data_IF_239051706472
#
_entry.id   IF_239051706472
#
_cell.length_a   1.000
_cell.length_b   1.000
_cell.length_c   1.000
_cell.angle_alpha   90.00
_cell.angle_beta   90.00
_cell.angle_gamma   90.00
#
_symmetry.space_group_name_H-M   'P 1'
#
loop_
_entity.id
_entity.type
_entity.pdbx_description
1 polymer ?
#
# COMPACT_ATOMS: atom_id res chain seq x y z
N UNK A 1 2.72 -31.67 86.22
CA UNK A 1 1.42 -31.68 86.73
C UNK A 1 1.35 -30.25 86.09
N UNK A 2 0.56 -29.65 84.85
CA UNK A 2 -0.81 -30.03 85.19
C UNK A 2 -1.12 -28.97 85.61
N UNK A 3 -1.52 -27.38 84.98
CA UNK A 3 -2.61 -26.64 85.05
C UNK A 3 -2.73 -25.62 83.95
N UNK A 4 -3.77 -26.05 83.23
CA UNK A 4 -4.90 -24.83 82.07
C UNK A 4 -5.43 -24.22 83.48
N UNK A 5 -5.76 -23.48 82.97
CA UNK A 5 -6.95 -22.75 81.76
C UNK A 5 -7.44 -21.54 81.45
N UNK A 6 -8.11 -21.35 80.18
CA UNK A 6 -9.18 -20.19 80.40
C UNK A 6 -9.07 -18.84 79.84
N UNK A 7 -9.56 -18.70 78.62
CA UNK A 7 -9.97 -17.22 77.87
C UNK A 7 -11.16 -16.81 78.74
N UNK A 8 -11.71 -15.37 78.75
CA UNK A 8 -12.02 -14.87 77.64
C UNK A 8 -12.01 -12.88 78.13
N UNK A 9 -12.97 -11.96 77.81
CA UNK A 9 -14.01 -11.68 77.25
C UNK A 9 -13.94 -11.36 75.92
N UNK A 10 -14.99 -11.18 75.13
CA UNK A 10 -16.01 -10.53 74.20
C UNK A 10 -15.93 -8.83 74.41
N UNK A 11 -15.50 -8.08 73.08
CA UNK A 11 -16.51 -6.87 73.00
C UNK A 11 -17.17 -6.67 71.89
N UNK A 12 -17.94 -6.29 71.77
CA UNK A 12 -19.28 -5.59 70.52
C UNK A 12 -18.50 -4.57 69.73
N UNK A 13 -18.46 -4.32 68.62
CA UNK A 13 -18.21 -3.01 67.74
C UNK A 13 -18.80 -3.14 66.50
N UNK A 14 -20.12 -2.53 66.25
CA UNK A 14 -19.68 -1.65 65.33
C UNK A 14 -19.64 -2.20 63.95
N UNK A 15 -20.83 -2.63 62.89
CA UNK A 15 -21.03 -2.05 61.76
C UNK A 15 -20.44 -1.00 61.42
N UNK A 16 -18.98 -0.92 60.48
CA UNK A 16 -19.11 0.30 59.43
C UNK A 16 -18.93 -0.26 57.67
N UNK A 17 -20.22 -0.08 57.16
CA UNK A 17 -20.25 0.09 55.63
C UNK A 17 -19.20 1.33 55.14
N UNK A 18 -18.03 0.04 54.86
CA UNK A 18 -17.09 0.66 53.64
C UNK A 18 -17.59 0.36 52.40
N UNK A 19 -18.56 0.80 51.20
CA UNK A 19 -18.87 0.41 50.02
C UNK A 19 -17.80 1.19 49.45
N UNK A 20 -16.71 0.69 49.10
CA UNK A 20 -15.91 0.99 48.14
C UNK A 20 -16.53 1.20 46.72
N UNK A 21 -17.08 2.79 46.54
CA UNK A 21 -17.11 3.16 45.37
C UNK A 21 -16.34 3.23 44.32
N UNK A 22 -15.80 2.20 43.18
CA UNK A 22 -15.17 1.81 42.56
C UNK A 22 -15.88 2.77 41.33
N UNK A 23 -14.91 3.62 41.19
CA UNK A 23 -15.89 5.29 40.57
C UNK A 23 -14.94 4.39 39.18
N UNK A 24 -16.02 3.91 38.14
CA UNK A 24 -16.27 3.32 36.61
C UNK A 24 -15.23 4.64 36.10
N UNK A 25 -13.76 4.67 35.72
CA UNK A 25 -13.04 5.46 35.44
C UNK A 25 -13.42 5.09 33.53
N UNK A 26 -14.29 4.63 33.08
CA UNK A 26 -14.89 4.47 31.86
C UNK A 26 -14.69 5.58 31.04
N UNK A 27 -13.98 6.51 30.91
CA UNK A 27 -13.26 7.11 29.68
C UNK A 27 -13.12 6.68 28.77
N UNK A 28 -14.26 6.64 27.92
CA UNK A 28 -14.51 6.37 27.11
C UNK A 28 -13.89 6.93 25.50
N UNK A 29 -12.78 6.58 24.99
CA UNK A 29 -12.38 6.85 24.45
C UNK A 29 -12.80 5.91 23.05
N UNK A 30 -14.00 6.62 22.40
CA UNK A 30 -14.22 6.72 21.23
C UNK A 30 -13.61 6.17 19.97
N UNK A 31 -13.06 4.79 19.92
CA UNK A 31 -12.15 4.29 19.46
C UNK A 31 -12.27 4.50 17.85
N UNK A 32 -10.90 5.76 17.04
CA UNK A 32 -11.45 5.84 15.95
C UNK A 32 -11.00 4.93 15.19
N UNK A 33 -10.77 3.95 15.11
CA UNK A 33 -10.56 2.70 14.75
C UNK A 33 -12.30 2.08 14.20
N UNK A 34 -13.41 2.12 14.95
CA UNK A 34 -14.73 1.91 14.63
C UNK A 34 -15.40 2.82 14.00
N UNK A 35 -14.63 4.22 13.27
CA UNK A 35 -15.35 5.33 12.86
C UNK A 35 -15.55 4.99 11.51
N UNK A 36 -17.03 5.43 10.76
CA UNK A 36 -17.07 5.16 9.58
C UNK A 36 -16.72 6.48 8.37
N UNK A 37 -15.54 6.25 7.35
CA UNK A 37 -15.40 7.27 7.12
C UNK A 37 -15.62 7.93 5.81
N UNK A 38 -16.85 6.96 5.66
CA UNK A 38 -17.62 6.79 4.26
C UNK A 38 -18.41 8.18 4.51
N UNK A 39 -18.96 8.09 5.84
CA UNK A 39 -20.19 9.05 5.81
C UNK A 39 -19.81 10.46 6.78
N UNK A 40 -18.44 10.82 6.58
CA UNK A 40 -17.95 11.93 7.19
C UNK A 40 -17.57 12.87 5.91
N UNK A 41 -17.42 14.06 6.47
CA UNK A 41 -17.07 14.85 5.03
C UNK A 41 -15.80 15.42 5.34
N UNK A 42 -15.08 15.34 4.10
CA UNK A 42 -13.40 16.20 3.79
C UNK A 42 -13.61 17.29 3.54
N UNK A 43 -12.69 17.98 4.67
CA UNK A 43 -12.69 19.21 4.48
C UNK A 43 -10.93 19.97 3.68
N UNK A 44 -10.01 19.16 4.37
CA UNK A 44 -8.66 19.20 3.70
C UNK A 44 -8.08 17.58 3.09
N UNK A 45 -7.81 17.20 2.04
CA UNK A 45 -6.75 16.39 1.31
C UNK A 45 -5.79 16.21 0.75
N UNK A 46 -4.43 15.85 0.88
CA UNK A 46 -3.27 15.67 0.70
C UNK A 46 -2.97 14.24 -0.11
N UNK A 47 -2.86 14.48 -1.77
CA UNK A 47 -1.85 13.05 -1.78
C UNK A 47 -0.66 13.31 -2.22
N UNK A 48 0.44 12.40 -2.04
CA UNK A 48 1.71 12.01 -2.33
C UNK A 48 1.80 11.37 -3.31
N UNK A 49 2.28 11.08 -4.67
CA UNK A 49 2.13 10.44 -5.81
C UNK A 49 3.61 9.41 -5.72
N UNK A 50 4.36 8.64 -6.36
CA UNK A 50 5.17 8.37 -6.53
C UNK A 50 5.99 9.28 -7.33
N UNK A 51 7.70 8.57 -7.00
CA UNK A 51 8.61 8.87 -7.70
C UNK A 51 10.07 8.09 -8.07
N UNK A 52 11.39 8.22 -8.80
CA UNK A 52 12.07 7.35 -9.28
C UNK A 52 12.84 6.79 -7.73
N UNK A 53 12.62 7.32 -6.60
CA UNK A 53 13.45 7.11 -5.52
C UNK A 53 12.34 7.04 -4.22
N UNK A 54 12.75 5.87 -2.85
CA UNK A 54 11.47 6.25 -1.74
C UNK A 54 11.19 6.97 -1.47
N UNK A 55 10.57 7.94 -2.32
CA UNK A 55 9.42 8.57 -1.12
C UNK A 55 8.09 8.30 -1.15
N UNK A 56 7.55 8.69 0.06
CA UNK A 56 6.42 8.07 0.71
C UNK A 56 5.49 8.49 0.08
N UNK A 57 4.25 7.42 -0.54
CA UNK A 57 3.39 7.22 -1.53
C UNK A 57 2.12 7.03 -0.49
N UNK A 58 0.81 8.22 -0.47
CA UNK A 58 -0.37 8.02 0.28
C UNK A 58 -0.78 9.20 -0.14
N UNK A 59 -2.11 8.95 0.53
CA UNK A 59 -3.33 9.60 1.03
C UNK A 59 -3.57 10.14 2.08
N UNK A 60 -3.15 11.68 2.84
CA UNK A 60 -3.77 11.80 4.08
C UNK A 60 -5.35 12.88 4.06
N UNK A 61 -6.11 12.50 4.40
CA UNK A 61 -7.58 13.21 4.40
C UNK A 61 -8.10 13.40 5.75
N UNK A 62 -8.37 14.70 6.15
CA UNK A 62 -8.90 15.46 7.33
C UNK A 62 -9.99 15.84 6.87
N UNK A 63 -11.17 15.22 8.05
CA UNK A 63 -12.75 15.03 7.98
C UNK A 63 -13.05 16.12 8.64
N UNK A 64 -14.02 16.46 9.08
CA UNK A 64 -14.73 16.92 9.56
C UNK A 64 -14.93 16.52 11.41
N UNK A 65 -14.86 17.43 12.30
CA UNK A 65 -14.68 17.12 13.43
C UNK A 65 -13.60 16.65 14.05
N UNK A 66 -12.41 16.48 13.33
CA UNK A 66 -11.01 16.35 13.30
C UNK A 66 -10.64 14.97 12.99
N UNK A 67 -10.98 14.03 12.84
CA UNK A 67 -11.13 12.77 12.58
C UNK A 67 -9.72 12.78 11.02
N UNK A 68 -9.10 11.67 11.07
CA UNK A 68 -7.95 11.96 9.70
C UNK A 68 -7.42 10.76 9.76
N UNK A 69 -7.79 10.34 8.39
CA UNK A 69 -7.21 9.02 7.49
C UNK A 69 -5.86 9.43 6.99
N UNK A 70 -5.07 8.55 6.99
CA UNK A 70 -3.35 8.19 6.48
C UNK A 70 -3.69 6.92 5.84
N UNK A 71 -3.74 6.63 4.39
CA UNK A 71 -3.95 5.55 3.23
C UNK A 71 -2.26 5.85 2.62
N UNK A 72 -1.58 4.32 3.63
CA UNK A 72 0.18 4.55 3.06
C UNK A 72 0.14 3.34 2.00
N UNK A 73 0.44 3.64 0.69
CA UNK A 73 0.92 2.63 -0.67
C UNK A 73 2.59 2.26 -0.31
N UNK A 74 3.53 3.32 -0.43
CA UNK A 74 4.74 2.21 -1.11
C UNK A 74 5.68 3.68 0.01
N UNK A 75 6.80 3.20 0.50
CA UNK A 75 7.78 3.66 1.18
C UNK A 75 7.52 4.72 2.68
N UNK A 76 6.48 4.24 2.93
CA UNK A 76 5.77 4.76 4.24
C UNK A 76 5.71 3.53 5.87
N UNK A 77 6.17 4.05 6.69
CA UNK A 77 6.33 3.22 7.81
C UNK A 77 4.47 3.11 8.15
N UNK A 78 3.63 3.50 7.66
CA UNK A 78 2.16 3.13 7.93
C UNK A 78 1.35 2.64 6.77
N UNK A 79 1.51 1.22 5.96
CA UNK A 79 0.65 0.83 4.74
C UNK A 79 -0.35 0.31 5.66
N UNK A 80 -1.01 0.64 3.82
CA UNK A 80 -2.59 0.68 5.11
C UNK A 80 -3.71 2.03 5.33
N UNK A 81 -4.56 1.53 5.69
CA UNK A 81 -5.51 2.70 6.21
C UNK A 81 -5.05 2.81 7.86
N UNK A 82 -4.62 4.27 8.29
CA UNK A 82 -4.41 4.40 9.54
C UNK A 82 -5.45 5.85 10.11
N UNK A 83 -6.25 5.87 10.92
CA UNK A 83 -6.85 7.05 11.89
C UNK A 83 -6.37 7.79 13.13
N UNK A 84 -6.91 8.66 12.86
CA UNK A 84 -6.23 9.58 14.01
C UNK A 84 -7.28 10.38 14.11
N UNK A 85 -7.50 10.89 15.85
CA UNK A 85 -8.20 12.25 15.94
C UNK A 85 -7.20 13.41 16.20
N UNK A 86 -7.25 14.35 15.38
CA UNK A 86 -6.94 15.77 15.79
C UNK A 86 -7.99 16.20 17.38
N UNK A 87 -6.80 17.11 17.96
CA UNK A 87 -7.34 17.90 18.63
C UNK A 87 -7.96 19.29 18.18
N UNK A 88 -9.01 19.78 18.91
CA UNK A 88 -9.67 21.00 17.73
C UNK A 88 -8.69 22.09 18.02
N UNK A 89 -7.95 22.59 18.49
CA UNK A 89 -7.14 23.69 18.68
C UNK A 89 -6.60 23.40 17.50
N UNK A 90 -5.76 22.26 16.59
CA UNK A 90 -5.15 22.40 16.19
C UNK A 90 -5.48 21.75 14.60
N UNK A 91 -6.91 21.10 14.62
CA UNK A 91 -8.11 21.38 13.63
C UNK A 91 -8.36 22.70 12.81
N UNK A 92 -8.50 23.70 14.12
CA UNK A 92 -9.23 24.95 14.02
C UNK A 92 -7.61 25.78 13.43
N UNK A 93 -6.83 25.40 13.81
CA UNK A 93 -5.29 26.19 12.95
C UNK A 93 -5.21 26.11 11.86
N UNK A 94 -5.04 24.28 11.15
CA UNK A 94 -5.28 24.01 10.15
C UNK A 94 -6.11 24.55 9.02
N UNK A 95 -7.62 24.75 9.59
CA UNK A 95 -8.72 25.27 8.73
C UNK A 95 -8.12 26.95 8.54
N UNK A 96 -7.76 28.22 9.42
CA UNK A 96 -7.55 28.56 9.27
C UNK A 96 -6.13 28.80 8.37
N UNK A 97 -5.16 28.29 8.15
CA UNK A 97 -4.36 28.39 8.01
C UNK A 97 -4.58 27.97 6.01
N UNK A 98 -5.26 27.45 5.72
CA UNK A 98 -6.19 26.96 4.91
C UNK A 98 -7.31 28.31 3.90
N UNK A 99 -7.67 29.19 5.33
CA UNK A 99 -8.40 30.05 4.85
C UNK A 99 -7.57 30.99 4.17
N UNK A 100 -6.59 31.09 4.72
CA UNK A 100 -5.99 32.46 4.62
C UNK A 100 -4.90 32.40 3.39
N UNK A 101 -4.76 31.28 2.99
CA UNK A 101 -3.48 30.42 1.66
C UNK A 101 -5.21 31.12 0.78
N UNK A 102 -6.26 31.00 0.95
CA UNK A 102 -6.98 30.67 -0.47
C UNK A 102 -7.05 30.59 -1.52
N UNK A 103 -7.04 29.14 -1.92
CA UNK A 103 -6.25 28.24 -2.50
C UNK A 103 -7.22 28.98 -4.15
N UNK A 104 -8.60 29.11 -3.77
CA UNK A 104 -9.03 29.50 -5.13
C UNK A 104 -8.40 30.45 -6.05
N UNK A 105 -7.73 31.24 -5.62
CA UNK A 105 -6.70 31.98 -6.11
C UNK A 105 -5.75 31.54 -7.11
N UNK A 106 -5.27 30.48 -6.96
CA UNK A 106 -4.49 29.77 -7.71
C UNK A 106 -4.64 28.72 -9.10
N UNK A 107 -3.99 28.54 -10.09
CA UNK A 107 -4.04 27.77 -11.08
C UNK A 107 -4.24 26.33 -10.21
N UNK A 108 -5.16 25.07 -11.23
CA UNK A 108 -5.29 23.88 -10.34
C UNK A 108 -4.03 23.40 -10.31
N UNK A 109 -3.43 23.23 -11.73
CA UNK A 109 -1.97 22.67 -11.88
C UNK A 109 -0.95 23.72 -12.47
N UNK A 110 0.20 23.08 -11.59
CA UNK A 110 1.88 23.54 -12.08
C UNK A 110 2.71 22.24 -13.04
N UNK A 111 3.03 22.58 -13.77
CA UNK A 111 4.02 21.85 -14.31
C UNK A 111 5.20 21.89 -13.70
N UNK A 112 5.46 21.35 -13.49
CA UNK A 112 7.21 20.88 -12.63
C UNK A 112 8.17 20.68 -13.63
N UNK A 113 9.36 20.35 -13.47
CA UNK A 113 10.51 20.99 -14.83
C UNK A 113 11.48 19.59 -14.28
N UNK A 114 11.73 18.87 -13.23
CA UNK A 114 12.15 18.01 -13.03
C UNK A 114 11.13 16.46 -12.90
N UNK A 115 11.74 15.80 -13.30
CA UNK A 115 10.74 14.49 -13.88
C UNK A 115 10.73 13.41 -12.74
N UNK A 116 11.96 13.41 -11.98
CA UNK A 116 11.50 11.89 -10.90
C UNK A 116 11.35 12.63 -9.83
N UNK A 117 11.14 13.98 -9.36
CA UNK A 117 10.28 14.65 -8.14
C UNK A 117 8.86 13.67 -8.76
N UNK A 118 8.23 13.45 -6.65
CA UNK A 118 7.41 13.50 -6.63
C UNK A 118 6.58 14.34 -6.74
N UNK A 119 5.00 14.35 -7.41
CA UNK A 119 3.88 15.39 -7.58
C UNK A 119 2.92 14.90 -6.12
N UNK A 120 2.52 16.45 -5.80
CA UNK A 120 1.77 16.65 -4.79
C UNK A 120 0.95 17.12 -5.05
N UNK A 121 -0.84 16.92 -4.42
CA UNK A 121 -1.97 17.53 -5.12
C UNK A 121 -2.59 17.64 -3.58
N UNK A 122 -3.06 19.22 -3.40
CA UNK A 122 -3.71 19.21 -2.39
C UNK A 122 -5.19 19.94 -2.53
N UNK A 123 -6.20 19.40 -1.66
CA UNK A 123 -7.36 19.70 -2.17
C UNK A 123 -8.07 20.24 -0.48
N UNK A 124 -8.75 21.89 -0.90
CA UNK A 124 -9.45 22.12 0.09
C UNK A 124 -11.01 22.03 -0.41
N UNK A 125 -11.92 21.78 0.72
CA UNK A 125 -13.24 21.89 0.67
C UNK A 125 -14.05 22.65 1.58
N UNK A 126 -14.92 23.62 0.72
CA UNK A 126 -16.06 24.65 1.60
C UNK A 126 -17.27 24.29 1.19
N UNK A 127 -17.84 23.12 1.86
CA UNK A 127 -19.24 23.20 1.52
C UNK A 127 -18.92 22.37 0.55
N UNK A 128 -20.45 22.67 -0.61
CA UNK A 128 -20.40 21.89 -2.13
C UNK A 128 -19.25 21.89 -2.79
N UNK A 129 -18.52 22.95 -2.51
CA UNK A 129 -17.09 23.29 -3.23
C UNK A 129 -15.79 22.35 -2.87
N UNK A 130 -15.17 22.22 -4.16
CA UNK A 130 -13.70 21.36 -4.04
C UNK A 130 -12.66 22.46 -4.63
N UNK A 131 -11.16 22.90 -4.04
CA UNK A 131 -10.22 23.42 -5.40
C UNK A 131 -9.36 22.48 -4.95
N UNK A 132 -8.56 22.15 -5.70
CA UNK A 132 -7.30 21.45 -5.50
C UNK A 132 -6.63 22.01 -6.14
N UNK A 133 -5.30 21.99 -5.69
CA UNK A 133 -3.68 22.75 -6.30
C UNK A 133 -3.14 21.05 -6.53
N UNK A 134 -2.37 21.20 -7.45
CA UNK A 134 -1.25 20.11 -7.93
C UNK A 134 -0.20 20.44 -8.65
N UNK A 135 0.84 19.90 -8.46
CA UNK A 135 2.69 20.06 -8.79
C UNK A 135 3.55 19.42 -8.14
N UNK A 136 4.67 20.37 -8.52
CA UNK A 136 6.19 19.07 -8.07
C UNK A 136 6.74 20.34 -7.23
N UNK A 137 8.08 20.66 -7.43
CA UNK A 137 8.78 21.92 -6.92
C UNK A 137 8.12 23.43 -7.52
N UNK A 138 7.62 23.60 -8.47
CA UNK A 138 6.99 25.03 -9.02
C UNK A 138 5.62 24.31 -8.34
N UNK A 139 5.25 25.21 -7.32
CA UNK A 139 3.92 25.71 -6.51
C UNK A 139 3.86 26.72 -5.95
N UNK A 140 2.72 27.22 -5.23
CA UNK A 140 2.76 28.65 -4.43
C UNK A 140 3.54 28.35 -3.11
N UNK A 141 3.82 29.68 -2.60
CA UNK A 141 4.98 28.95 -1.17
C UNK A 141 3.76 28.60 0.08
N UNK A 142 2.59 29.82 -0.14
CA UNK A 142 1.57 29.61 0.29
C UNK A 142 1.07 28.25 0.89
N UNK A 143 0.63 27.56 -1.05
CA UNK A 143 0.43 25.88 -0.80
C UNK A 143 1.39 24.96 -0.30
N UNK A 144 2.86 25.28 -0.57
CA UNK A 144 3.92 24.40 0.07
C UNK A 144 3.71 24.46 1.95
N UNK A 145 3.63 25.43 1.98
CA UNK A 145 3.61 26.00 4.07
C UNK A 145 2.46 24.85 4.13
N UNK A 146 1.34 24.96 3.74
CA UNK A 146 0.20 24.21 3.82
C UNK A 146 0.76 22.37 3.69
N UNK A 147 0.96 22.15 2.54
CA UNK A 147 2.05 20.62 2.59
C UNK A 147 2.72 20.39 3.56
N UNK A 148 3.76 21.18 4.08
CA UNK A 148 3.99 21.30 5.66
C UNK A 148 3.59 20.95 6.49
N UNK A 149 2.28 21.60 7.00
CA UNK A 149 1.64 21.28 7.58
C UNK A 149 0.77 19.64 7.97
N UNK A 150 0.49 19.56 6.92
CA UNK A 150 -0.06 18.32 6.56
C UNK A 150 0.95 16.89 6.39
N UNK A 151 2.30 17.48 6.21
CA UNK A 151 2.88 16.30 6.39
C UNK A 151 3.51 16.03 7.97
N UNK A 152 3.63 17.77 9.34
CA UNK A 152 3.57 17.37 10.24
C UNK A 152 2.25 16.13 11.30
N UNK A 153 1.27 16.73 10.66
CA UNK A 153 0.18 15.75 10.84
C UNK A 153 -0.10 13.96 10.61
N UNK A 154 1.28 14.24 9.32
CA UNK A 154 0.70 12.83 8.89
C UNK A 154 1.99 11.08 9.81
N UNK A 155 3.33 12.48 9.60
CA UNK A 155 4.42 12.27 10.84
C UNK A 155 4.46 12.10 11.93
N UNK A 156 3.63 12.60 12.23
CA UNK A 156 3.34 12.69 14.18
C UNK A 156 3.13 10.84 14.59
N UNK A 157 4.28 10.33 15.65
CA UNK A 157 3.76 9.09 16.11
C UNK A 157 2.75 8.74 17.08
N UNK A 158 2.26 9.69 17.82
CA UNK A 158 1.03 9.52 18.49
C UNK A 158 -0.33 9.42 17.63
N UNK A 159 -1.13 8.79 18.22
CA UNK A 159 -3.00 8.85 17.88
C UNK A 159 -3.26 7.81 16.77
N UNK A 160 -2.52 7.26 16.06
CA UNK A 160 -2.69 6.65 14.73
C UNK A 160 -2.97 5.38 15.05
N UNK A 161 -4.19 4.79 14.74
CA UNK A 161 -4.00 3.44 14.88
C UNK A 161 -4.68 3.28 13.51
N UNK A 162 -4.06 1.81 13.30
CA UNK A 162 -4.67 1.13 12.10
C UNK A 162 -6.05 0.19 11.76
N UNK A 163 -6.76 0.61 10.93
CA UNK A 163 -8.05 0.35 10.53
C UNK A 163 -8.66 -0.27 9.55
N UNK A 164 -7.60 -0.37 8.59
CA UNK A 164 -7.34 -1.22 7.29
C UNK A 164 -5.80 -2.07 6.98
N UNK A 165 -5.60 -3.38 7.25
CA UNK A 165 -3.92 -3.57 6.53
C UNK A 165 -4.24 -2.95 5.24
N UNK A 166 -3.04 -2.79 4.75
CA UNK A 166 -2.64 -2.69 3.11
C UNK A 166 -3.25 -3.93 2.45
N UNK A 167 -3.89 -3.31 1.22
CA UNK A 167 -4.72 -4.39 0.47
C UNK A 167 -4.10 -4.51 -0.39
N UNK A 168 -3.28 -5.73 -0.88
CA UNK A 168 -2.62 -6.24 -1.77
C UNK A 168 -3.18 -6.12 -3.13
N UNK A 169 -3.94 -4.99 -3.68
CA UNK A 169 -4.52 -5.34 -5.20
C UNK A 169 -3.85 -5.40 -6.48
N UNK A 170 -2.89 -6.71 -6.32
CA UNK A 170 -2.48 -7.04 -7.17
C UNK A 170 -3.59 -7.39 -8.69
N UNK A 171 -3.88 -6.67 -9.57
CA UNK A 171 -4.73 -7.00 -10.41
C UNK A 171 -5.16 -8.31 -10.74
N UNK A 172 -5.84 -9.17 -11.08
CA UNK A 172 -6.03 -10.43 -11.14
C UNK A 172 -5.28 -10.94 -12.10
N UNK A 173 -5.18 -10.30 -13.43
CA UNK A 173 -4.28 -10.82 -14.64
C UNK A 173 -2.53 -10.87 -14.08
N UNK A 174 -2.11 -10.38 -12.97
CA UNK A 174 -0.98 -10.99 -12.84
C UNK A 174 -0.95 -12.49 -11.29
N UNK A 175 0.40 -12.68 -11.96
CA UNK A 175 0.86 -13.82 -11.16
C UNK A 175 1.64 -13.41 -9.62
N UNK A 176 1.42 -12.82 -8.74
CA UNK A 176 2.53 -12.49 -7.95
C UNK A 176 3.40 -12.83 -7.64
N UNK A 177 3.63 -14.32 -7.57
CA UNK A 177 4.53 -15.60 -7.15
C UNK A 177 5.58 -15.69 -8.45
N UNK A 178 5.09 -15.25 -9.74
CA UNK A 178 6.14 -15.20 -10.78
C UNK A 178 6.55 -14.12 -11.22
N UNK A 179 8.07 -13.55 -11.58
CA UNK A 179 8.39 -12.92 -12.73
C UNK A 179 8.83 -12.98 -13.66
N UNK A 180 8.95 -12.05 -14.83
CA UNK A 180 9.30 -11.80 -16.04
C UNK A 180 10.27 -11.24 -15.90
N UNK A 181 11.57 -11.74 -16.36
CA UNK A 181 12.99 -11.19 -16.35
C UNK A 181 14.23 -11.08 -17.34
N UNK A 182 14.27 -10.72 -18.20
CA UNK A 182 15.53 -9.97 -18.76
C UNK A 182 16.72 -9.90 -18.58
N UNK A 183 17.88 -11.20 -18.89
CA UNK A 183 19.17 -11.25 -17.92
C UNK A 183 20.06 -10.47 -18.99
N UNK A 184 21.38 -10.01 -18.54
CA UNK A 184 22.97 -9.83 -19.09
C UNK A 184 22.79 -11.47 -20.12
N UNK A 185 23.59 -10.42 -21.13
CA UNK A 185 24.28 -11.51 -22.33
C UNK A 185 25.23 -12.36 -21.30
N UNK A 186 25.14 -13.59 -21.59
CA UNK A 186 25.86 -15.02 -21.06
C UNK A 186 25.90 -14.92 -19.90
N UNK A 187 24.37 -14.74 -19.45
CA UNK A 187 24.13 -15.06 -18.31
C UNK A 187 22.97 -16.55 -18.05
N UNK A 188 23.33 -17.53 -17.57
CA UNK A 188 22.96 -18.73 -17.32
C UNK A 188 21.24 -18.60 -16.64
N UNK A 189 20.46 -18.51 -16.87
CA UNK A 189 19.36 -18.78 -16.25
C UNK A 189 19.22 -19.77 -14.99
N UNK A 190 19.65 -20.63 -15.24
CA UNK A 190 18.99 -21.57 -13.87
C UNK A 190 20.45 -21.87 -12.81
N UNK A 191 21.23 -21.47 -12.93
CA UNK A 191 22.57 -20.48 -12.29
C UNK A 191 22.05 -19.36 -11.68
N UNK A 192 21.69 -18.64 -12.13
CA UNK A 192 21.09 -17.34 -11.71
C UNK A 192 20.50 -17.29 -11.01
N UNK A 193 19.10 -18.27 -10.63
CA UNK A 193 17.62 -18.62 -10.57
C UNK A 193 18.45 -19.51 -8.62
N UNK A 194 19.41 -20.25 -8.90
CA UNK A 194 19.79 -20.21 -7.78
C UNK A 194 20.93 -19.67 -6.29
N UNK A 195 20.98 -18.58 -6.89
CA UNK A 195 21.64 -17.31 -6.44
C UNK A 195 20.25 -16.75 -5.24
N UNK A 196 19.21 -16.68 -5.52
CA UNK A 196 18.14 -16.53 -4.93
C UNK A 196 17.30 -17.86 -3.71
N UNK A 197 18.05 -18.82 -3.05
CA UNK A 197 18.08 -19.79 -2.32
C UNK A 197 17.16 -19.28 -0.90
N UNK A 198 17.08 -18.17 -0.61
CA UNK A 198 16.17 -17.73 0.34
C UNK A 198 14.60 -17.10 -0.60
N UNK A 199 14.67 -17.37 -1.27
CA UNK A 199 13.13 -17.27 -1.72
C UNK A 199 12.84 -18.73 -2.48
N UNK A 200 13.62 -19.75 -2.58
CA UNK A 200 12.98 -21.06 -3.26
C UNK A 200 12.74 -20.55 -5.05
N UNK A 201 13.84 -20.08 -5.25
CA UNK A 201 13.76 -19.12 -6.77
C UNK A 201 14.07 -20.62 -7.81
N UNK A 202 13.04 -20.66 -8.50
CA UNK A 202 12.73 -21.37 -9.86
C UNK A 202 12.88 -21.38 -11.19
N UNK A 203 13.35 -21.48 -12.15
CA UNK A 203 13.12 -21.07 -13.20
C UNK A 203 12.18 -22.30 -14.38
N UNK A 204 11.15 -21.57 -14.29
CA UNK A 204 9.89 -21.98 -15.34
C UNK A 204 10.30 -22.58 -16.85
N UNK A 205 10.39 -21.07 -17.35
CA UNK A 205 10.36 -21.55 -18.70
C UNK A 205 11.07 -19.89 -19.71
N UNK A 206 11.48 -20.46 -20.39
CA UNK A 206 11.39 -18.79 -21.40
C UNK A 206 10.47 -18.75 -22.06
N UNK A 207 10.22 -16.52 -22.72
CA UNK A 207 9.01 -16.73 -23.63
C UNK A 207 9.87 -16.63 -24.84
N UNK A 208 8.89 -17.31 -26.10
CA UNK A 208 9.53 -17.28 -27.32
C UNK A 208 9.34 -16.13 -27.82
N UNK A 209 10.55 -16.40 -29.04
CA UNK A 209 10.93 -15.44 -29.95
C UNK A 209 11.56 -14.35 -28.67
N UNK A 210 11.95 -14.34 -27.66
CA UNK A 210 12.38 -13.24 -26.75
C UNK A 210 13.51 -13.33 -25.63
N UNK A 211 14.15 -12.45 -25.12
CA UNK A 211 15.06 -12.83 -23.86
C UNK A 211 14.79 -12.66 -22.54
N UNK A 212 13.13 -12.93 -22.61
CA UNK A 212 12.61 -12.93 -21.33
C UNK A 212 12.26 -14.16 -20.94
N UNK A 213 12.51 -15.02 -19.49
CA UNK A 213 12.32 -15.79 -18.71
C UNK A 213 11.24 -15.59 -17.64
N UNK A 214 10.44 -16.65 -17.41
CA UNK A 214 9.96 -16.35 -16.08
C UNK A 214 10.72 -17.48 -15.27
N UNK A 215 10.35 -16.82 -13.71
CA UNK A 215 10.91 -17.61 -12.70
C UNK A 215 9.48 -17.57 -11.88
N UNK A 216 10.00 -18.86 -10.80
CA UNK A 216 8.54 -18.36 -9.98
C UNK A 216 9.83 -18.61 -8.11
N UNK A 217 8.94 -18.08 -7.59
CA UNK A 217 9.10 -18.45 -6.04
C UNK A 217 8.10 -18.84 -4.52
N UNK A 218 8.38 -18.37 -3.91
CA UNK A 218 7.62 -18.65 -2.55
C UNK A 218 7.45 -17.59 -2.08
N UNK A 219 6.07 -16.75 -1.76
CA UNK A 219 5.31 -15.92 -2.13
C UNK A 219 5.06 -16.22 0.08
N UNK A 220 5.47 -17.25 0.45
CA UNK A 220 5.07 -17.61 1.71
C UNK A 220 6.79 -16.97 2.94
N UNK A 221 8.13 -17.38 1.64
CA UNK A 221 9.23 -16.66 2.34
C UNK A 221 9.69 -15.40 2.33
N UNK A 222 9.22 -14.48 1.13
CA UNK A 222 9.35 -13.79 0.26
C UNK A 222 8.06 -12.66 0.15
N UNK A 223 8.02 -11.31 0.21
CA UNK A 223 6.91 -11.17 -0.39
C UNK A 223 6.78 -10.45 -1.76
N UNK A 224 5.76 -10.53 -3.08
CA UNK A 224 5.87 -10.31 -4.16
C UNK A 224 7.23 -9.26 -4.66
N UNK A 225 6.65 -7.81 -3.77
CA UNK A 225 7.12 -6.49 -3.77
C UNK A 225 8.35 -6.47 -3.87
N UNK A 226 8.60 -7.27 -2.37
CA UNK A 226 10.58 -7.07 -2.15
C UNK A 226 11.21 -8.00 -2.61
N UNK A 227 10.75 -8.86 -3.64
CA UNK A 227 11.66 -10.12 -4.30
C UNK A 227 11.78 -9.38 -5.50
N UNK A 228 10.77 -8.53 -6.33
CA UNK A 228 10.84 -7.57 -7.48
C UNK A 228 11.36 -6.50 -7.52
N UNK A 229 11.45 -6.01 -5.96
CA UNK A 229 12.78 -4.73 -5.91
C UNK A 229 13.80 -5.61 -5.42
N UNK A 230 14.15 -6.77 -5.30
CA UNK A 230 15.59 -7.21 -4.88
C UNK A 230 16.13 -7.34 -6.50
N UNK A 231 15.49 -8.24 -7.60
CA UNK A 231 15.60 -8.40 -8.69
C UNK A 231 16.00 -7.54 -9.44
N UNK A 232 15.11 -6.14 -9.22
CA UNK A 232 15.37 -4.86 -10.19
C UNK A 232 16.52 -4.54 -9.76
N UNK A 233 17.45 -4.88 -8.49
CA UNK A 233 18.47 -4.24 -7.96
C UNK A 233 20.06 -4.89 -8.20
N UNK A 234 19.92 -6.30 -8.92
CA UNK A 234 20.98 -7.08 -9.54
C UNK A 234 21.42 -6.51 -10.99
N UNK A 235 22.59 -6.85 -10.80
CA UNK A 235 23.57 -6.52 -11.81
C UNK A 235 23.82 -6.85 -12.86
N UNK A 236 23.22 -8.10 -12.81
CA UNK A 236 22.61 -9.56 -14.20
C UNK A 236 21.44 -9.04 -14.42
N UNK A 237 20.34 -7.73 -14.30
CA UNK A 237 19.06 -7.96 -14.92
C UNK A 237 18.84 -6.92 -15.44
N UNK A 238 18.64 -7.18 -16.75
CA UNK A 238 18.42 -5.78 -17.54
C UNK A 238 17.09 -4.97 -17.09
N UNK A 239 16.29 -6.14 -16.98
CA UNK A 239 14.57 -6.00 -16.52
C UNK A 239 13.54 -6.47 -16.19
N UNK A 240 13.18 -6.67 -14.96
CA UNK A 240 11.97 -7.39 -14.60
C UNK A 240 10.48 -6.82 -14.41
N UNK A 241 9.51 -7.62 -14.19
CA UNK A 241 8.21 -7.44 -13.75
C UNK A 241 7.53 -8.37 -13.38
N UNK A 242 5.92 -8.04 -12.58
CA UNK A 242 5.52 -9.57 -12.30
C UNK A 242 4.82 -10.40 -13.81
N UNK A 243 5.17 -11.23 -13.75
CA UNK A 243 4.00 -12.11 -14.65
C UNK A 243 2.59 -11.77 -14.58
N UNK A 244 2.44 -11.68 -16.07
CA UNK A 244 0.83 -11.53 -16.50
C UNK A 244 0.21 -12.85 -17.28
N UNK A 245 -0.79 -13.19 -17.14
CA UNK A 245 -1.81 -14.68 -17.34
C UNK A 245 -1.53 -14.56 -18.71
N UNK A 246 -1.16 -13.12 -19.96
CA UNK A 246 -1.25 -13.56 -21.15
C UNK A 246 -0.30 -14.24 -21.55
N UNK A 247 1.06 -13.83 -20.69
CA UNK A 247 2.71 -14.25 -20.97
C UNK A 247 2.21 -16.28 -21.36
N UNK A 248 1.55 -16.85 -20.55
CA UNK A 248 1.13 -18.15 -20.28
C UNK A 248 0.47 -18.95 -21.81
N UNK A 249 -0.28 -17.90 -22.32
CA UNK A 249 -1.09 -18.50 -23.64
C UNK A 249 -0.05 -18.49 -24.70
N UNK A 250 0.95 -16.89 -24.96
CA UNK A 250 2.13 -17.56 -25.91
C UNK A 250 2.66 -18.10 -25.63
N UNK A 251 3.53 -18.61 -24.52
CA UNK A 251 3.91 -20.36 -24.66
C UNK A 251 2.97 -21.74 -25.41
N UNK A 252 2.03 -21.81 -25.42
CA UNK A 252 1.09 -22.56 -25.74
C UNK A 252 1.67 -22.85 -27.45
N UNK A 253 0.93 -21.84 -28.33
CA UNK A 253 0.73 -21.97 -29.38
C UNK A 253 1.63 -22.13 -30.32
N UNK A 254 2.62 -22.30 -29.37
CA UNK A 254 4.35 -22.75 -30.63
C UNK A 254 4.20 -23.92 -30.97
N UNK A 255 3.82 -25.12 -30.10
CA UNK A 255 3.89 -26.44 -30.65
C UNK A 255 2.97 -27.51 -31.48
N UNK A 256 2.32 -26.92 -31.93
CA UNK A 256 0.93 -27.26 -32.64
C UNK A 256 0.66 -27.60 -34.61
N UNK A 257 2.62 -27.46 -34.73
CA UNK A 257 1.99 -27.82 -36.33
C UNK A 257 3.45 -28.26 -36.87
N UNK A 258 3.44 -29.49 -36.68
CA UNK A 258 4.70 -30.50 -37.37
C UNK A 258 4.44 -31.53 -37.26
N UNK A 259 3.08 -32.40 -37.62
CA UNK A 259 3.02 -33.82 -37.72
C UNK A 259 1.59 -34.14 -38.25
N UNK A 260 1.54 -34.54 -39.60
CA UNK A 260 1.17 -34.98 -40.39
C UNK A 260 0.93 -34.87 -41.42
N UNK A 261 1.90 -35.21 -42.76
CA UNK A 261 1.48 -35.41 -43.96
C UNK A 261 1.97 -36.78 -44.44
N UNK A 262 1.82 -38.21 -43.43
CA UNK A 262 1.95 -39.34 -44.54
C UNK A 262 0.36 -39.99 -44.36
N UNK A 263 0.14 -40.05 -45.80
CA UNK A 263 -1.09 -40.58 -45.94
C UNK A 263 -1.71 -40.60 -47.02
N UNK A 264 -1.52 -41.82 -48.02
CA UNK A 264 -1.72 -41.96 -49.33
C UNK A 264 -3.11 -42.06 -49.49
N UNK A 265 -3.58 -41.13 -50.67
CA UNK A 265 -5.03 -41.29 -51.54
C UNK A 265 -4.62 -41.25 -52.70
N UNK A 266 -4.23 -43.06 -54.11
CA UNK A 266 -4.53 -42.91 -55.06
C UNK A 266 -6.05 -43.07 -55.53
N UNK A 267 -5.91 -42.57 -56.81
CA UNK A 267 -7.63 -43.12 -57.23
C UNK A 267 -8.40 -42.07 -56.98
N UNK A 268 -9.47 -40.65 -57.73
CA UNK A 268 -9.87 -40.92 -59.18
C UNK A 268 -10.32 -39.99 -59.41
N UNK A 269 -10.48 -38.99 -60.77
CA UNK A 269 -10.13 -40.23 -62.23
C UNK A 269 -9.49 -38.82 -63.05
N UNK A 270 -9.10 -38.83 -64.20
CA UNK A 270 -8.71 -38.44 -65.57
C UNK A 270 -9.68 -38.05 -66.35
N UNK A 271 -10.26 -36.94 -66.83
CA UNK A 271 -11.05 -36.88 -68.09
C UNK A 271 -11.16 -35.61 -68.58
N UNK A 272 -11.11 -35.52 -70.17
CA UNK A 272 -10.71 -34.11 -70.92
C UNK A 272 -9.09 -33.59 -70.71
N UNK A 273 -8.56 -34.02 -71.58
CA UNK A 273 -7.45 -32.81 -72.39
C UNK A 273 -8.47 -33.25 -73.85
N UNK A 274 -8.20 -32.02 -74.46
CA UNK A 274 -8.02 -31.93 -75.92
C UNK A 274 -6.30 -31.79 -76.26
#
# INVERSE_FOLDING_TARGET
>A
MSINPLMPPRILGFFASSFILAVLLSAGCGSAANMNLGSMNKVIEMTKGPCYGRCPVFTLTVYDKGIVSYKGERYTDRLGTYVKKLEKEDLERLLREFKNANLWQYKDAYRGRIPDMQSVSITYYEGSRKKTVTGKEIRPNSVKWLESLLDQVAQSNIGWVQKEAPQDNIPDYLIPNELVVELAEGIDPEEWAKSYVQADMLLEKRLNDTEYWIFSFDDGLITPEVMLEQVRMDEDVISAEFNKQIYNKISEEGTGKDAKKGGTAKQEAAKQQY
#
